data_IF_141838003342
#
_entry.id   IF_141838003342
#
_cell.length_a   1.000
_cell.length_b   1.000
_cell.length_c   1.000
_cell.angle_alpha   90.00
_cell.angle_beta   90.00
_cell.angle_gamma   90.00
#
_symmetry.space_group_name_H-M   'P 1'
#
loop_
_entity.id
_entity.type
_entity.pdbx_description
1 polymer ?
#
# COMPACT_ATOMS: atom_id res chain seq x y z
N UNK A 1 -16.79 54.10 3.31
CA UNK A 1 -16.79 52.90 2.82
C UNK A 1 -15.65 51.77 3.16
N UNK A 2 -16.08 51.54 4.32
CA UNK A 2 -15.20 50.12 4.98
C UNK A 2 -15.84 48.41 4.02
N UNK A 3 -14.56 47.53 3.76
CA UNK A 3 -14.86 46.63 3.65
C UNK A 3 -13.82 45.64 2.86
N UNK A 4 -12.53 45.48 3.81
CA UNK A 4 -12.04 44.34 3.05
C UNK A 4 -11.97 42.98 4.15
N UNK A 5 -12.84 42.26 2.96
CA UNK A 5 -13.24 40.96 3.66
C UNK A 5 -11.95 39.69 3.96
N UNK A 6 -11.96 39.83 5.76
CA UNK A 6 -10.70 38.52 5.76
C UNK A 6 -11.62 37.10 5.30
N UNK A 7 -10.80 36.57 4.31
CA UNK A 7 -10.78 35.19 4.30
C UNK A 7 -9.81 34.57 5.08
N UNK A 8 -11.10 33.70 5.96
CA UNK A 8 -10.26 32.30 6.51
C UNK A 8 -10.45 31.60 5.89
N UNK A 9 -9.29 30.52 5.47
CA UNK A 9 -9.52 29.38 4.68
C UNK A 9 -9.54 28.27 5.57
N UNK A 10 -10.77 27.89 5.83
CA UNK A 10 -10.87 26.37 6.39
C UNK A 10 -10.76 24.84 5.85
N UNK A 11 -9.22 24.84 6.69
CA UNK A 11 -8.71 23.62 6.03
C UNK A 11 -9.34 22.73 6.78
N UNK A 12 -9.57 21.92 5.81
CA UNK A 12 -10.31 20.54 5.61
C UNK A 12 -9.32 19.62 6.37
N UNK A 13 -9.40 18.87 7.18
CA UNK A 13 -8.45 17.52 7.27
C UNK A 13 -8.66 16.45 6.16
N UNK A 14 -7.11 16.85 5.96
CA UNK A 14 -6.23 15.94 4.53
C UNK A 14 -6.47 14.37 5.11
N UNK A 15 -7.14 13.46 4.56
CA UNK A 15 -7.58 11.97 4.85
C UNK A 15 -6.60 11.48 3.89
N UNK A 16 -5.11 11.21 4.23
CA UNK A 16 -3.96 10.53 4.01
C UNK A 16 -4.45 9.31 3.41
N UNK A 17 -5.15 9.12 2.28
CA UNK A 17 -5.47 7.82 1.40
C UNK A 17 -3.55 7.33 1.97
N UNK A 18 -4.05 5.66 1.78
CA UNK A 18 -2.55 4.90 1.50
C UNK A 18 -2.19 5.22 0.71
N UNK A 19 -0.57 5.44 0.75
CA UNK A 19 0.01 5.50 -0.75
C UNK A 19 0.16 4.32 -1.76
N UNK A 20 0.09 4.44 -2.67
CA UNK A 20 -0.21 3.08 -3.90
C UNK A 20 1.05 2.23 -3.52
N UNK A 21 0.64 1.25 -3.63
CA UNK A 21 1.92 0.45 -3.75
C UNK A 21 2.97 0.80 -4.88
N UNK A 22 2.62 1.40 -6.25
CA UNK A 22 3.52 1.83 -7.35
C UNK A 22 4.38 2.90 -7.13
N UNK A 23 3.82 3.72 -5.71
CA UNK A 23 4.61 4.75 -5.27
C UNK A 23 5.65 4.47 -4.60
N UNK A 24 5.71 3.23 -3.71
CA UNK A 24 6.51 3.01 -2.74
C UNK A 24 8.15 2.70 -3.29
N UNK A 25 8.97 3.49 -2.99
CA UNK A 25 10.47 3.42 -3.08
C UNK A 25 11.05 2.54 -2.38
N UNK A 26 11.69 1.63 -3.01
CA UNK A 26 12.71 0.87 -2.49
C UNK A 26 13.52 1.29 -2.16
N UNK A 27 14.33 1.22 -1.05
CA UNK A 27 15.65 1.07 -0.85
C UNK A 27 16.93 0.17 -0.01
N UNK A 28 15.80 -0.58 0.21
CA UNK A 28 16.64 -1.78 1.02
C UNK A 28 15.74 -2.88 0.58
N UNK A 29 16.39 -3.95 0.99
CA UNK A 29 16.17 -5.46 0.64
C UNK A 29 14.76 -5.69 1.21
N UNK A 30 14.45 -5.46 2.74
CA UNK A 30 13.38 -6.10 3.24
C UNK A 30 11.66 -5.03 2.41
N UNK A 31 12.32 -4.07 2.16
CA UNK A 31 11.15 -2.85 1.81
C UNK A 31 10.81 -3.68 0.14
N UNK A 32 11.73 -4.24 -0.20
CA UNK A 32 11.44 -4.96 -2.00
C UNK A 32 10.51 -6.27 -1.46
N UNK A 33 11.11 -6.85 -0.42
CA UNK A 33 10.80 -8.11 -0.17
C UNK A 33 8.76 -7.95 0.41
N UNK A 34 8.37 -6.62 0.95
CA UNK A 34 7.30 -6.14 1.73
C UNK A 34 6.72 -6.22 0.46
N UNK A 35 7.25 -5.47 -0.68
CA UNK A 35 6.36 -4.56 -1.66
C UNK A 35 5.95 -5.54 -2.67
N UNK A 36 6.60 -7.24 -2.68
CA UNK A 36 6.54 -7.94 -3.40
C UNK A 36 5.58 -8.64 -2.86
N UNK A 37 5.48 -9.01 -1.46
CA UNK A 37 4.27 -9.31 -0.73
C UNK A 37 3.20 -8.86 -0.87
N UNK A 38 2.78 -7.46 -0.87
CA UNK A 38 1.55 -6.89 -1.16
C UNK A 38 1.76 -7.05 -2.41
N UNK A 39 1.92 -6.81 -3.56
CA UNK A 39 1.41 -7.25 -4.66
C UNK A 39 1.10 -8.38 -5.41
N UNK A 40 1.77 -9.37 -4.69
CA UNK A 40 0.74 -10.89 -4.54
C UNK A 40 -0.68 -10.94 -4.16
N UNK A 41 -0.58 -10.15 -2.48
CA UNK A 41 -1.98 -10.29 -2.21
C UNK A 41 -2.91 -9.31 -2.92
N UNK A 42 -2.42 -8.18 -2.88
CA UNK A 42 -3.29 -7.41 -5.10
C UNK A 42 -4.23 -8.12 -5.79
N UNK A 43 -2.75 -8.79 -5.98
CA UNK A 43 -3.00 -9.75 -7.39
C UNK A 43 -3.81 -11.00 -7.22
N UNK A 44 -3.81 -11.69 -5.70
CA UNK A 44 -5.09 -12.72 -5.27
C UNK A 44 -6.43 -11.77 -5.38
N UNK A 45 -6.25 -10.60 -4.48
CA UNK A 45 -7.61 -9.67 -4.74
C UNK A 45 -8.25 -9.54 -6.39
N UNK A 46 -7.58 -9.10 -6.86
CA UNK A 46 -7.76 -9.00 -8.58
C UNK A 46 -8.50 -10.72 -8.72
N UNK A 47 -8.61 -11.81 -8.45
CA UNK A 47 -8.10 -12.88 -9.26
C UNK A 47 -7.26 -13.74 -9.54
N UNK A 48 -6.31 -13.20 -9.90
CA UNK A 48 -5.00 -13.15 -10.87
C UNK A 48 -4.73 -15.06 -10.87
N UNK A 49 -4.73 -15.73 -9.45
CA UNK A 49 -4.77 -16.98 -9.22
C UNK A 49 -5.72 -17.28 -8.86
N UNK A 50 -5.69 -19.07 -9.20
CA UNK A 50 -6.74 -19.87 -8.49
C UNK A 50 -6.80 -20.23 -7.14
N UNK A 51 -7.04 -21.12 -6.38
CA UNK A 51 -7.42 -21.17 -5.08
C UNK A 51 -5.90 -22.19 -4.29
N UNK A 52 -5.54 -23.00 -5.55
CA UNK A 52 -4.39 -24.14 -5.23
C UNK A 52 -3.34 -23.44 -5.12
N UNK A 53 -2.87 -22.37 -6.44
CA UNK A 53 -1.63 -21.29 -6.87
C UNK A 53 -1.74 -20.22 -5.88
N UNK A 54 -2.80 -19.69 -5.17
CA UNK A 54 -2.78 -19.05 -4.10
C UNK A 54 -2.28 -19.54 -2.89
N UNK A 55 -2.60 -21.13 -2.42
CA UNK A 55 -2.05 -21.53 -1.55
C UNK A 55 -0.43 -21.66 -1.57
N UNK A 56 0.15 -22.39 -2.29
CA UNK A 56 1.09 -22.56 -3.33
C UNK A 56 2.27 -21.19 -2.49
N UNK A 57 1.55 -19.82 -3.28
CA UNK A 57 2.26 -18.52 -3.36
C UNK A 57 2.22 -17.89 -1.76
N UNK A 58 1.13 -18.64 -1.03
CA UNK A 58 1.11 -18.65 0.54
C UNK A 58 2.60 -19.28 1.40
N UNK A 59 2.62 -20.29 0.77
CA UNK A 59 3.79 -21.26 1.55
C UNK A 59 5.02 -20.24 1.24
N UNK A 60 4.68 -19.86 0.25
CA UNK A 60 6.70 -19.33 -0.27
C UNK A 60 6.78 -18.34 0.62
N UNK A 61 5.29 -16.96 0.26
CA UNK A 61 5.79 -15.66 1.25
C UNK A 61 5.72 -16.07 2.39
N UNK A 62 5.53 -17.15 3.69
CA UNK A 62 5.86 -17.81 4.94
C UNK A 62 7.55 -17.83 5.18
N UNK A 63 7.96 -18.80 4.03
CA UNK A 63 9.27 -18.74 4.39
C UNK A 63 10.21 -17.38 4.74
N UNK A 64 9.45 -16.60 4.27
CA UNK A 64 10.48 -14.92 4.03
C UNK A 64 9.83 -14.29 5.60
N UNK A 65 8.36 -14.49 5.85
CA UNK A 65 7.97 -13.85 6.76
C UNK A 65 8.58 -14.29 7.79
N UNK A 66 9.21 -15.32 8.40
CA UNK A 66 9.95 -16.11 9.35
C UNK A 66 11.42 -16.20 9.37
N UNK A 67 11.56 -14.50 9.78
CA UNK A 67 12.85 -13.85 10.31
C UNK A 67 12.37 -12.52 11.19
N UNK A 68 11.91 -12.11 12.37
CA UNK A 68 12.59 -11.63 13.35
C UNK A 68 12.85 -11.91 14.06
#
# INVERSE_FOLDING_TARGET
MENNISMQTDEKPQQTQPPKLTEISVTNENEALNLMVSFLHMAQKRGAFNLEESAKIWDCVQLFMRKA
#
